data_IF_493792858458
#
_entry.id   IF_493792858458
#
_cell.length_a   1.000
_cell.length_b   1.000
_cell.length_c   1.000
_cell.angle_alpha   90.00
_cell.angle_beta   90.00
_cell.angle_gamma   90.00
#
_symmetry.space_group_name_H-M   'P 1'
#
loop_
_entity.id
_entity.type
_entity.pdbx_description
1 polymer ?
#
# COMPACT_ATOMS: atom_id res chain seq x y z
N UNK A 1 13.21 -6.22 -18.89
CA UNK A 1 14.26 -6.86 -18.52
C UNK A 1 13.66 -8.36 -18.15
N UNK A 2 14.22 -9.34 -18.94
CA UNK A 2 13.66 -10.41 -18.66
C UNK A 2 14.24 -10.92 -17.05
N UNK A 3 13.63 -12.20 -16.34
CA UNK A 3 13.61 -12.80 -15.33
C UNK A 3 14.91 -13.34 -14.58
N UNK A 4 15.89 -13.74 -15.96
CA UNK A 4 17.04 -14.26 -16.04
C UNK A 4 17.76 -12.92 -15.85
N UNK A 5 17.90 -12.09 -17.07
CA UNK A 5 18.43 -11.20 -16.38
C UNK A 5 18.70 -10.34 -15.43
N UNK A 6 17.34 -9.89 -14.70
CA UNK A 6 17.67 -9.34 -13.09
C UNK A 6 18.29 -10.57 -12.09
N UNK A 7 17.90 -12.29 -12.33
CA UNK A 7 18.59 -13.24 -11.27
C UNK A 7 20.46 -12.83 -11.87
N UNK A 8 20.75 -12.50 -12.95
CA UNK A 8 22.16 -12.03 -12.97
C UNK A 8 22.67 -10.68 -12.44
N UNK A 9 21.66 -10.18 -12.78
CA UNK A 9 22.17 -8.53 -11.62
C UNK A 9 22.17 -8.56 -10.49
N UNK A 10 21.24 -9.55 -9.80
CA UNK A 10 21.56 -9.67 -8.39
C UNK A 10 22.67 -10.44 -7.90
N UNK A 11 23.41 -10.92 -8.44
CA UNK A 11 24.66 -11.00 -8.34
C UNK A 11 25.84 -10.42 -8.55
N UNK A 12 25.43 -9.49 -9.00
CA UNK A 12 26.73 -8.14 -9.20
C UNK A 12 27.13 -7.25 -7.86
N UNK A 13 28.15 -6.67 -7.96
CA UNK A 13 28.32 -5.77 -6.73
C UNK A 13 27.43 -4.75 -6.16
N UNK A 14 26.57 -4.48 -7.05
CA UNK A 14 25.52 -3.52 -6.43
C UNK A 14 24.38 -4.24 -5.41
N UNK A 15 24.07 -5.81 -5.16
CA UNK A 15 23.33 -5.99 -4.16
C UNK A 15 24.73 -7.01 -3.63
N UNK A 16 25.95 -6.69 -3.62
CA UNK A 16 26.68 -7.77 -2.24
C UNK A 16 26.35 -7.61 -0.94
N UNK A 17 25.35 -6.46 -0.28
CA UNK A 17 24.20 -6.11 0.80
C UNK A 17 23.50 -7.78 0.76
N UNK A 18 23.46 -8.38 0.06
CA UNK A 18 22.27 -9.49 0.49
C UNK A 18 22.93 -10.50 0.69
N UNK A 19 24.29 -10.57 0.60
CA UNK A 19 25.17 -11.92 0.60
C UNK A 19 26.18 -11.17 1.89
N UNK A 20 26.73 -10.07 2.19
CA UNK A 20 27.78 -9.61 2.99
C UNK A 20 26.60 -8.90 4.45
N UNK A 21 25.27 -8.22 4.16
CA UNK A 21 24.91 -8.21 6.07
C UNK A 21 24.92 -9.19 6.54
N UNK A 22 25.53 -8.98 7.73
CA UNK A 22 25.42 -10.00 8.99
C UNK A 22 23.92 -11.00 9.43
N UNK A 23 22.82 -10.01 9.21
CA UNK A 23 21.02 -10.58 9.01
C UNK A 23 20.76 -11.11 8.27
N UNK A 24 21.70 -11.05 6.57
CA UNK A 24 20.83 -11.53 5.28
C UNK A 24 21.98 -12.80 4.91
N UNK A 25 22.21 -13.09 3.97
CA UNK A 25 23.24 -14.25 2.96
C UNK A 25 22.45 -15.60 3.24
N UNK A 26 22.83 -16.46 4.20
CA UNK A 26 22.44 -17.73 3.91
C UNK A 26 20.99 -18.00 5.12
N UNK A 27 20.78 -17.20 5.92
CA UNK A 27 19.44 -16.71 6.69
C UNK A 27 18.14 -16.10 5.62
N UNK A 28 18.64 -15.89 4.81
CA UNK A 28 17.52 -15.42 3.31
C UNK A 28 16.89 -16.62 3.16
N UNK A 29 15.48 -16.76 3.45
CA UNK A 29 14.58 -18.25 3.27
C UNK A 29 13.54 -17.76 1.98
N UNK A 30 13.45 -16.61 2.04
CA UNK A 30 12.93 -16.33 0.56
C UNK A 30 13.36 -14.95 -0.19
N UNK A 31 13.34 -14.86 -1.21
CA UNK A 31 13.94 -13.55 -2.62
C UNK A 31 12.88 -13.76 -3.35
N UNK A 32 12.18 -12.53 -3.48
CA UNK A 32 11.21 -12.98 -4.95
C UNK A 32 11.23 -10.96 -5.50
N UNK A 33 10.65 -10.98 -6.80
CA UNK A 33 10.31 -9.94 -7.54
C UNK A 33 9.22 -9.12 -6.65
N UNK A 34 8.97 -7.92 -6.74
CA UNK A 34 8.42 -7.02 -6.38
C UNK A 34 7.92 -5.86 -7.55
N UNK A 35 6.53 -4.71 -7.17
CA UNK A 35 6.46 -4.58 -8.04
C UNK A 35 6.16 -4.77 -9.16
N UNK A 36 6.16 -3.71 -9.82
CA UNK A 36 5.76 -4.25 -12.02
C UNK A 36 6.30 -5.18 -12.32
N UNK A 37 7.40 -6.11 -12.00
CA UNK A 37 7.78 -7.11 -12.47
C UNK A 37 7.00 -8.20 -12.04
N UNK A 38 6.85 -8.19 -10.51
CA UNK A 38 5.78 -9.24 -9.63
C UNK A 38 4.70 -9.19 -10.76
N UNK A 39 3.65 -7.96 -10.70
CA UNK A 39 2.83 -7.82 -11.54
C UNK A 39 2.13 -8.16 -13.10
N UNK A 40 3.62 -8.48 -13.52
CA UNK A 40 3.62 -8.49 -15.07
C UNK A 40 3.04 -7.21 -15.77
N UNK A 41 3.51 -5.86 -15.44
CA UNK A 41 3.28 -4.39 -15.26
C UNK A 41 4.37 -3.83 -15.86
N UNK A 42 5.18 -4.34 -15.86
CA UNK A 42 6.81 -3.91 -16.32
C UNK A 42 6.76 -2.96 -17.86
N UNK A 43 7.21 -1.77 -17.91
CA UNK A 43 7.60 -1.26 -19.22
C UNK A 43 8.45 -2.20 -20.28
N UNK A 44 7.65 -2.13 -21.47
CA UNK A 44 8.14 -2.89 -23.08
C UNK A 44 9.66 -1.97 -22.96
N UNK A 45 9.93 -1.29 -22.78
CA UNK A 45 11.34 0.06 -22.99
C UNK A 45 12.17 -0.46 -21.92
N UNK A 46 12.28 -1.22 -20.68
CA UNK A 46 12.81 -1.86 -20.20
C UNK A 46 13.15 -0.43 -18.98
N UNK A 47 12.39 0.44 -18.68
CA UNK A 47 12.77 1.52 -17.64
C UNK A 47 11.78 1.48 -16.35
N UNK A 48 11.40 0.21 -16.44
CA UNK A 48 10.66 -0.02 -14.71
C UNK A 48 11.97 -0.43 -13.67
N UNK A 49 11.86 0.34 -12.67
CA UNK A 49 12.55 -0.33 -11.22
C UNK A 49 12.44 -1.67 -11.31
N UNK A 50 13.81 -2.29 -10.58
CA UNK A 50 13.74 -3.93 -10.17
C UNK A 50 13.64 -3.78 -8.90
N UNK A 51 12.20 -3.87 -8.66
CA UNK A 51 11.68 -4.24 -6.75
C UNK A 51 12.13 -5.33 -6.28
N UNK A 52 12.73 -5.63 -5.22
CA UNK A 52 12.89 -6.89 -4.81
C UNK A 52 12.69 -7.14 -3.08
N UNK A 53 11.89 -7.90 -2.74
CA UNK A 53 11.20 -8.47 -1.54
C UNK A 53 11.96 -9.81 -0.92
N UNK A 54 11.90 -9.88 0.18
CA UNK A 54 12.53 -10.85 0.63
C UNK A 54 12.08 -11.13 2.37
N UNK A 55 12.59 -12.38 2.97
CA UNK A 55 12.57 -12.89 4.03
C UNK A 55 13.45 -13.22 5.11
N UNK A 56 14.42 -13.23 6.11
CA UNK A 56 15.36 -13.59 6.51
C UNK A 56 14.84 -13.84 7.82
N UNK A 57 15.78 -15.58 8.52
CA UNK A 57 15.66 -15.64 9.31
C UNK A 57 16.22 -14.73 10.65
N UNK A 58 15.56 -14.53 11.89
CA UNK A 58 16.50 -14.10 13.01
C UNK A 58 17.20 -15.26 13.23
N UNK A 59 17.94 -14.41 13.77
CA UNK A 59 19.26 -14.76 14.62
C UNK A 59 18.97 -15.63 15.85
N UNK A 60 19.56 -16.68 16.45
CA UNK A 60 19.41 -17.00 17.66
C UNK A 60 19.77 -16.32 18.69
N UNK A 61 20.47 -15.09 18.97
CA UNK A 61 20.96 -13.85 19.97
C UNK A 61 19.28 -13.10 19.53
N UNK A 62 18.74 -12.69 18.71
CA UNK A 62 17.57 -11.97 18.46
C UNK A 62 17.18 -12.44 19.10
N UNK A 63 16.07 -14.03 18.51
CA UNK A 63 15.19 -14.34 19.51
C UNK A 63 15.39 -14.97 20.63
N UNK A 64 16.59 -15.05 21.44
CA UNK A 64 16.79 -15.47 22.93
C UNK A 64 16.71 -13.82 23.77
N UNK A 65 17.32 -12.92 22.72
CA UNK A 65 16.89 -11.73 23.54
C UNK A 65 16.15 -10.82 23.53
N UNK A 66 14.78 -11.16 22.44
CA UNK A 66 13.68 -10.39 21.98
C UNK A 66 14.64 -9.11 21.16
N UNK A 67 15.83 -8.84 20.55
CA UNK A 67 15.83 -8.06 19.91
C UNK A 67 15.81 -8.09 18.40
N UNK A 68 14.63 -8.64 17.63
CA UNK A 68 14.59 -8.87 16.15
C UNK A 68 15.15 -7.76 15.75
N UNK A 69 15.36 -7.93 14.54
CA UNK A 69 15.50 -6.71 13.60
C UNK A 69 14.44 -7.04 13.12
N UNK A 70 13.91 -5.74 12.24
CA UNK A 70 12.68 -5.75 11.91
C UNK A 70 12.68 -5.86 10.37
N UNK A 71 13.51 -5.06 9.44
CA UNK A 71 13.95 -5.26 7.97
C UNK A 71 15.04 -4.25 7.92
N UNK A 72 15.78 -5.06 6.56
CA UNK A 72 16.53 -4.54 5.64
C UNK A 72 16.51 -3.94 4.69
N UNK A 73 16.60 -2.60 4.55
CA UNK A 73 16.20 -1.27 3.37
C UNK A 73 17.08 -1.18 3.04
N UNK A 74 17.85 -1.68 1.24
CA UNK A 74 18.23 -0.95 0.65
C UNK A 74 17.45 0.28 -0.41
N UNK A 75 17.91 1.50 -0.32
CA UNK A 75 17.19 2.28 -1.29
C UNK A 75 17.77 2.42 -3.00
N UNK A 76 19.13 2.30 -2.70
CA UNK A 76 19.72 2.23 -4.10
C UNK A 76 19.46 0.76 -5.33
N UNK A 77 18.86 -0.11 -4.83
CA UNK A 77 17.82 -1.18 -5.01
C UNK A 77 16.65 -1.67 -5.07
N UNK A 78 16.08 -0.62 -4.44
CA UNK A 78 14.86 -0.91 -4.41
C UNK A 78 13.83 -2.39 -3.32
N UNK A 79 15.66 -2.50 -2.78
CA UNK A 79 15.44 -3.94 -1.77
C UNK A 79 14.51 -3.75 -0.50
N UNK A 80 13.30 -4.71 -0.06
CA UNK A 80 13.69 -5.17 1.20
C UNK A 80 13.01 -6.27 1.53
N UNK A 81 14.03 -6.12 2.89
CA UNK A 81 14.38 -7.89 3.57
C UNK A 81 13.77 -7.99 4.84
N UNK A 82 12.67 -8.65 4.78
CA UNK A 82 11.85 -8.24 6.56
C UNK A 82 12.58 -9.41 7.33
N UNK A 83 12.66 -9.52 8.22
CA UNK A 83 12.67 -10.79 9.75
C UNK A 83 11.30 -11.44 9.31
N UNK A 84 12.01 -12.78 10.25
CA UNK A 84 11.24 -13.45 9.86
C UNK A 84 9.56 -13.84 10.99
N UNK A 85 10.39 -13.22 12.12
CA UNK A 85 9.51 -13.07 13.04
C UNK A 85 8.32 -11.44 13.04
N UNK A 86 8.78 -10.58 12.13
CA UNK A 86 7.99 -9.08 11.77
C UNK A 86 7.47 -9.73 10.49
N UNK A 87 8.01 -10.51 9.63
CA UNK A 87 7.17 -10.82 8.17
C UNK A 87 5.69 -11.55 9.14
N UNK A 88 5.60 -12.52 9.88
CA UNK A 88 4.50 -12.88 10.64
C UNK A 88 3.80 -12.40 10.74
N UNK A 89 4.47 -11.55 11.56
CA UNK A 89 3.20 -10.32 12.41
C UNK A 89 2.51 -9.36 10.83
N UNK A 90 3.23 -8.68 9.77
CA UNK A 90 2.71 -8.32 8.50
C UNK A 90 1.59 -9.21 8.04
N UNK A 91 1.84 -10.18 7.59
CA UNK A 91 1.06 -11.21 7.01
C UNK A 91 -0.15 -11.87 7.52
N UNK A 92 0.31 -11.80 9.48
CA UNK A 92 -1.32 -12.03 10.31
C UNK A 92 -2.19 -10.84 10.23
N UNK A 93 -1.72 -9.74 9.51
CA UNK A 93 -2.47 -8.46 9.74
C UNK A 93 -3.23 -8.14 8.22
N UNK A 94 -2.65 -9.46 7.28
CA UNK A 94 -3.28 -9.34 5.67
C UNK A 94 -2.39 -7.83 5.04
N UNK A 95 -1.14 -7.45 5.38
CA UNK A 95 -0.62 -6.07 4.94
C UNK A 95 -0.87 -6.59 3.37
N UNK A 96 -1.28 -5.76 2.62
CA UNK A 96 -1.13 -5.77 1.45
C UNK A 96 0.05 -5.37 0.62
N UNK A 97 1.12 -4.93 1.06
CA UNK A 97 2.26 -5.25 0.62
C UNK A 97 3.14 -6.55 0.83
N UNK A 98 2.78 -6.96 1.58
CA UNK A 98 3.43 -8.43 2.02
C UNK A 98 3.12 -9.71 1.86
N UNK A 99 1.55 -9.59 1.47
CA UNK A 99 0.99 -11.02 1.25
C UNK A 99 0.94 -11.13 -0.29
N UNK A 100 1.31 -9.83 -0.75
CA UNK A 100 1.62 -9.83 -2.45
C UNK A 100 2.88 -11.07 -2.72
N UNK A 101 3.99 -11.24 -1.82
CA UNK A 101 5.10 -11.54 -1.89
C UNK A 101 4.98 -13.33 -1.67
N UNK A 102 3.72 -13.98 -1.61
CA UNK A 102 3.72 -15.54 -1.04
C UNK A 102 2.41 -15.59 -2.22
N UNK A 103 2.29 -14.74 -3.06
CA UNK A 103 1.47 -15.12 -4.50
C UNK A 103 1.95 -14.82 -5.70
N UNK A 104 3.37 -14.81 -5.87
CA UNK A 104 4.59 -14.52 -6.87
C UNK A 104 4.06 -15.72 -7.95
N UNK A 105 5.01 -15.59 -9.30
CA UNK A 105 5.36 -16.45 -10.07
C UNK A 105 6.26 -17.62 -9.35
N UNK A 106 6.57 -18.87 -9.63
CA UNK A 106 7.67 -19.68 -9.03
C UNK A 106 8.81 -19.74 -10.01
N UNK A 107 8.82 -18.74 -10.79
CA UNK A 107 10.15 -18.43 -11.66
C UNK A 107 10.70 -16.83 -10.75
N UNK A 108 9.71 -16.27 -10.65
CA UNK A 108 9.77 -14.84 -9.75
C UNK A 108 10.41 -15.20 -8.35
N UNK A 109 10.64 -16.28 -7.78
CA UNK A 109 11.65 -16.29 -6.37
C UNK A 109 13.20 -16.86 -6.44
N UNK A 110 14.12 -15.66 -6.05
CA UNK A 110 15.44 -16.40 -7.03
C UNK A 110 16.20 -17.33 -5.51
N UNK A 111 15.55 -17.25 -4.66
CA UNK A 111 15.93 -17.48 -3.12
C UNK A 111 14.92 -18.45 -3.04
N UNK A 112 14.54 -19.52 -2.39
CA UNK A 112 13.55 -20.16 -1.67
C UNK A 112 14.07 -21.33 -0.73
N UNK A 113 14.33 -21.49 0.28
CA UNK A 113 14.66 -22.31 1.19
C UNK A 113 13.62 -23.51 0.94
N UNK A 114 14.01 -24.56 1.98
CA UNK A 114 12.88 -25.37 2.69
C UNK A 114 11.93 -24.68 3.70
N UNK A 115 12.21 -23.94 4.34
CA UNK A 115 11.68 -22.79 5.42
C UNK A 115 10.29 -21.78 4.58
N UNK A 116 11.20 -21.41 3.61
CA UNK A 116 10.07 -20.83 2.42
C UNK A 116 9.09 -21.58 1.55
N UNK A 117 9.74 -22.75 0.94
CA UNK A 117 8.89 -23.31 0.89
C UNK A 117 7.62 -23.59 1.59
N UNK A 118 7.98 -24.59 2.68
CA UNK A 118 7.03 -24.39 3.73
C UNK A 118 6.25 -23.28 4.45
N UNK A 119 6.34 -22.07 4.44
CA UNK A 119 5.65 -20.60 4.62
C UNK A 119 4.85 -20.74 2.86
N UNK A 120 5.41 -20.85 2.05
CA UNK A 120 4.12 -20.75 0.62
C UNK A 120 3.48 -22.08 0.54
N UNK A 121 3.17 -22.82 0.88
CA UNK A 121 2.59 -23.77 1.07
C UNK A 121 1.45 -23.80 2.42
N UNK A 122 1.59 -22.97 3.36
CA UNK A 122 0.89 -22.95 4.47
C UNK A 122 0.08 -21.20 4.60
N UNK A 123 0.95 -21.26 3.04
CA UNK A 123 0.46 -19.14 2.87
C UNK A 123 -1.17 -18.91 2.92
N UNK A 124 -2.42 -20.17 2.88
CA UNK A 124 -3.79 -19.71 3.61
C UNK A 124 -4.21 -19.33 5.33
N UNK A 125 -2.61 -20.00 6.01
CA UNK A 125 -3.41 -19.72 7.07
C UNK A 125 -3.21 -18.08 7.84
N UNK A 126 -3.02 -17.22 6.79
CA UNK A 126 -3.14 -16.11 7.21
C UNK A 126 -4.22 -15.31 6.45
N UNK A 127 -5.17 -16.07 5.46
CA UNK A 127 -5.98 -15.08 4.84
C UNK A 127 -7.14 -15.32 5.92
N UNK A 128 -7.93 -14.29 6.31
CA UNK A 128 -8.94 -13.75 6.86
C UNK A 128 -9.62 -12.39 6.08
N UNK A 129 -10.74 -12.30 6.96
CA UNK A 129 -11.95 -11.01 6.69
C UNK A 129 -10.89 -9.74 7.21
N UNK A 130 -9.75 -10.10 8.08
CA UNK A 130 -9.33 -8.84 8.15
C UNK A 130 -8.61 -8.18 7.04
N UNK A 131 -8.85 -8.51 6.11
CA UNK A 131 -8.13 -8.00 4.16
C UNK A 131 -9.19 -7.04 4.19
N UNK A 132 -10.09 -7.21 4.40
CA UNK A 132 -11.38 -6.02 4.01
C UNK A 132 -11.23 -4.68 4.55
N UNK A 133 -10.42 -4.75 5.71
CA UNK A 133 -10.24 -3.66 6.10
C UNK A 133 -8.45 -3.16 5.90
N UNK A 134 -7.52 -3.75 5.93
CA UNK A 134 -6.21 -3.45 5.32
C UNK A 134 -6.33 -2.98 3.57
N UNK A 135 -6.98 -3.91 2.69
CA UNK A 135 -6.83 -3.58 1.30
C UNK A 135 -8.14 -2.51 1.10
N UNK A 136 -8.98 -2.16 1.76
CA UNK A 136 -9.98 -0.75 2.19
C UNK A 136 -9.52 0.35 2.46
N UNK A 137 -8.54 0.31 3.39
CA UNK A 137 -7.82 1.57 4.20
C UNK A 137 -6.65 1.72 3.02
N UNK A 138 -5.74 0.97 2.18
CA UNK A 138 -4.83 0.95 1.14
C UNK A 138 -5.64 1.67 0.05
N UNK A 139 -6.70 0.86 -0.65
CA UNK A 139 -7.45 1.51 -1.00
C UNK A 139 -7.78 3.04 -1.34
N UNK A 140 -8.57 3.27 0.05
CA UNK A 140 -8.85 4.81 0.06
C UNK A 140 -7.57 5.60 0.10
N UNK A 141 -6.05 5.34 0.85
CA UNK A 141 -5.43 6.29 0.42
C UNK A 141 -4.89 6.13 -0.51
N UNK A 142 -4.89 5.04 -1.79
CA UNK A 142 -4.23 5.02 -2.54
C UNK A 142 -5.47 6.08 -3.63
N UNK A 143 -6.92 6.09 -3.40
CA UNK A 143 -7.15 7.20 -4.25
C UNK A 143 -7.35 8.65 -3.53
N UNK A 144 -7.28 8.78 -2.43
CA UNK A 144 -7.10 9.82 -2.09
C UNK A 144 -5.59 10.87 -2.81
N UNK A 145 -4.69 9.70 -3.08
CA UNK A 145 -3.46 10.01 -3.20
C UNK A 145 -3.28 10.63 -5.18
N UNK A 146 -4.01 9.88 -5.70
CA UNK A 146 -4.63 9.87 -6.98
C UNK A 146 -5.49 11.31 -7.25
N UNK A 147 -6.48 11.48 -6.17
CA UNK A 147 -7.05 12.91 -6.55
C UNK A 147 -6.10 14.12 -5.80
N UNK A 148 -5.62 13.59 -4.90
CA UNK A 148 -4.50 14.55 -4.72
C UNK A 148 -3.57 14.96 -6.06
N UNK A 149 -2.82 13.79 -6.45
CA UNK A 149 -2.55 14.21 -7.66
C UNK A 149 -3.16 14.76 -9.32
N UNK A 150 -4.17 14.21 -9.42
CA UNK A 150 -5.18 14.83 -10.70
C UNK A 150 -5.04 16.50 -10.64
N UNK A 151 -5.69 16.97 -8.95
CA UNK A 151 -5.62 18.09 -8.66
C UNK A 151 -4.35 18.85 -8.74
N UNK A 152 -3.10 18.43 -9.02
CA UNK A 152 -1.75 19.20 -9.24
C UNK A 152 -1.82 19.35 -10.47
N UNK A 153 -2.21 18.40 -11.44
CA UNK A 153 -1.89 18.80 -12.91
C UNK A 153 -2.93 20.01 -13.46
N UNK A 154 -4.31 20.46 -12.80
CA UNK A 154 -4.79 21.47 -13.20
C UNK A 154 -4.38 22.48 -13.23
N UNK A 155 -4.91 23.42 -13.70
CA UNK A 155 -4.46 25.06 -13.64
C UNK A 155 -5.28 25.20 -12.29
N UNK A 156 -4.40 26.51 -11.64
CA UNK A 156 -4.64 26.89 -10.38
C UNK A 156 -6.34 27.40 -9.74
N UNK A 157 -7.28 27.71 -10.99
CA UNK A 157 -8.24 27.77 -10.56
C UNK A 157 -9.56 26.73 -10.47
N UNK A 158 -8.61 25.63 -11.63
CA UNK A 158 -9.96 24.58 -11.31
C UNK A 158 -9.14 23.38 -9.85
N UNK A 159 -8.13 24.07 -9.71
CA UNK A 159 -7.20 23.18 -8.07
C UNK A 159 -8.11 23.98 -6.78
N UNK A 160 -8.90 25.17 -6.87
CA UNK A 160 -9.25 26.29 -5.69
C UNK A 160 -10.46 25.34 -5.96
N UNK A 161 -11.20 25.16 -7.15
CA UNK A 161 -12.75 24.87 -7.57
C UNK A 161 -12.86 23.33 -6.51
N UNK A 162 -11.81 22.17 -6.80
CA UNK A 162 -11.90 21.10 -6.30
C UNK A 162 -11.30 20.89 -4.71
N UNK A 163 -10.67 22.39 -4.33
CA UNK A 163 -10.28 21.24 -3.06
C UNK A 163 -11.51 22.18 -2.27
N UNK A 164 -12.49 22.92 -2.66
CA UNK A 164 -13.62 23.71 -2.38
C UNK A 164 -14.54 23.03 -1.89
N UNK A 165 -14.62 22.14 -3.00
CA UNK A 165 -15.83 20.88 -3.11
C UNK A 165 -15.12 19.94 -1.87
N UNK A 166 -13.82 19.41 -1.88
CA UNK A 166 -13.46 18.23 -1.21
C UNK A 166 -13.47 19.29 0.47
N UNK A 167 -13.44 20.24 0.81
CA UNK A 167 -13.58 20.81 2.23
C UNK A 167 -14.71 20.87 2.29
N UNK A 168 -15.95 20.63 1.61
CA UNK A 168 -16.92 20.82 1.52
C UNK A 168 -17.76 19.38 2.02
N UNK A 169 -17.35 18.39 1.07
CA UNK A 169 -17.54 17.06 1.72
C UNK A 169 -17.01 16.68 3.10
N UNK A 170 -15.94 17.09 3.47
CA UNK A 170 -14.96 16.88 4.68
C UNK A 170 -15.93 17.77 5.77
N UNK A 171 -16.42 18.87 5.78
CA UNK A 171 -17.47 19.84 6.20
C UNK A 171 -18.61 18.86 6.71
N UNK A 172 -18.64 18.64 5.96
CA UNK A 172 -20.14 17.78 5.50
C UNK A 172 -20.13 16.17 6.55
N UNK A 173 -18.99 15.20 6.53
CA UNK A 173 -18.49 14.33 7.65
C UNK A 173 -18.44 14.66 8.65
N UNK A 174 -17.86 15.98 8.94
CA UNK A 174 -17.57 16.90 9.61
C UNK A 174 -18.41 16.67 10.74
N UNK A 175 -19.34 17.47 10.60
CA UNK A 175 -20.81 17.87 10.94
C UNK A 175 -21.18 16.84 11.30
N UNK A 176 -21.60 15.50 10.48
CA UNK A 176 -22.24 14.79 11.08
C UNK A 176 -21.91 13.83 11.34
N UNK A 177 -20.71 13.54 12.25
CA UNK A 177 -20.03 12.72 12.71
C UNK A 177 -19.68 13.59 14.26
N UNK A 178 -19.39 14.82 14.76
CA UNK A 178 -18.73 15.39 15.45
C UNK A 178 -19.48 16.72 16.13
N UNK A 179 -20.75 17.10 15.39
CA UNK A 179 -21.29 18.08 15.59
C UNK A 179 -22.89 18.18 15.40
N UNK A 180 -23.41 16.71 16.34
CA UNK A 180 -24.98 16.39 16.41
C UNK A 180 -25.51 17.55 17.57
N UNK A 181 -24.34 18.30 17.88
CA UNK A 181 -25.16 19.75 19.03
C UNK A 181 -25.49 20.96 18.76
N UNK A 182 -26.64 21.20 18.37
CA UNK A 182 -27.30 22.23 17.64
C UNK A 182 -26.41 23.84 17.86
N UNK A 183 -25.63 23.70 18.91
CA UNK A 183 -24.71 24.81 19.22
C UNK A 183 -23.37 24.75 18.64
N UNK A 184 -23.16 24.07 18.30
CA UNK A 184 -21.38 23.84 17.48
C UNK A 184 -21.47 24.04 16.06
N UNK A 185 -20.45 24.72 15.90
CA UNK A 185 -20.59 25.20 14.56
C UNK A 185 -18.42 25.07 14.12
N UNK A 186 -18.89 24.22 12.50
CA UNK A 186 -17.10 24.24 12.41
C UNK A 186 -16.80 24.97 10.32
N UNK A 187 -16.35 25.67 10.49
CA UNK A 187 -16.33 26.04 8.95
C UNK A 187 -14.89 26.00 8.63
N UNK A 188 -14.60 25.21 7.30
CA UNK A 188 -13.45 25.44 6.75
C UNK A 188 -13.27 25.83 5.47
N UNK A 189 -12.54 26.89 5.06
CA UNK A 189 -12.44 28.08 3.89
C UNK A 189 -11.35 28.11 3.48
N UNK A 190 -10.95 28.11 1.86
CA UNK A 190 -9.73 29.02 1.47
C UNK A 190 -9.59 30.46 1.57
N UNK A 191 -8.70 31.08 1.92
CA UNK A 191 -8.24 32.79 1.83
C UNK A 191 -6.90 32.28 1.37
N UNK A 192 -6.45 34.17 1.06
CA UNK A 192 -5.12 34.68 0.73
C UNK A 192 -4.20 33.91 2.07
N UNK A 193 -3.24 33.45 1.71
CA UNK A 193 -2.07 32.70 2.49
C UNK A 193 -1.26 34.24 3.40
N UNK A 194 -1.09 34.04 4.74
CA UNK A 194 -0.16 35.13 4.98
C UNK A 194 1.40 34.37 5.33
N UNK A 195 1.30 33.35 4.41
CA UNK A 195 2.69 32.84 4.24
C UNK A 195 3.57 33.09 3.08
N UNK A 196 4.46 33.43 3.02
CA UNK A 196 5.20 33.77 1.69
C UNK A 196 5.39 32.61 1.05
N UNK A 197 5.40 32.86 -0.66
CA UNK A 197 5.30 31.91 -1.20
C UNK A 197 4.15 30.90 -1.37
N UNK A 198 2.96 31.04 -1.24
CA UNK A 198 1.71 31.08 -0.67
C UNK A 198 0.95 31.65 -1.29
N UNK A 199 0.16 31.38 -2.76
CA UNK A 199 -0.94 31.93 -2.96
C UNK A 199 -2.57 31.71 -1.98
N UNK A 200 -2.72 31.16 -1.45
CA UNK A 200 -3.70 30.42 -0.61
C UNK A 200 -3.89 29.45 0.47
N UNK A 201 -4.33 29.54 1.62
CA UNK A 201 -4.37 28.69 2.56
C UNK A 201 -5.52 28.15 3.06
N UNK A 202 -5.63 27.20 4.04
CA UNK A 202 -7.33 26.50 4.47
C UNK A 202 -7.20 27.36 5.84
N UNK A 203 -8.69 28.14 6.26
CA UNK A 203 -8.49 28.20 7.55
C UNK A 203 -10.22 27.85 7.78
N UNK A 204 -9.82 27.69 9.20
CA UNK A 204 -10.79 27.30 10.28
C UNK A 204 -11.23 28.06 11.09
N UNK A 205 -12.87 28.34 10.80
CA UNK A 205 -13.70 28.79 12.21
C UNK A 205 -14.43 27.72 12.96
N UNK A 206 -14.26 27.58 14.15
CA UNK A 206 -14.71 26.70 14.99
C UNK A 206 -14.81 27.07 16.46
N UNK A 207 -16.47 27.23 16.44
CA UNK A 207 -17.58 27.11 17.70
C UNK A 207 -17.70 26.05 18.72
N UNK A 208 -16.96 25.40 20.03
CA UNK A 208 -17.71 24.61 20.09
C UNK A 208 -18.12 24.61 21.81
N UNK A 209 -20.08 24.45 21.95
CA UNK A 209 -20.39 24.52 23.21
C UNK A 209 -20.35 23.55 23.29
N UNK A 210 -20.66 22.85 24.37
CA UNK A 210 -21.51 21.87 25.33
C UNK A 210 -20.25 20.54 24.32
N UNK A 211 -19.09 20.55 24.07
CA UNK A 211 -18.77 19.29 23.34
C UNK A 211 -17.92 18.85 24.34
N UNK A 212 -18.24 17.37 24.04
CA UNK A 212 -17.92 16.21 24.83
C UNK A 212 -16.41 15.84 24.79
N UNK A 213 -15.48 16.46 25.71
CA UNK A 213 -13.90 16.60 25.85
C UNK A 213 -13.51 15.29 25.33
N UNK A 214 -13.80 14.09 25.77
CA UNK A 214 -13.72 12.62 25.31
C UNK A 214 -13.60 12.55 23.73
N UNK A 215 -14.14 13.47 22.55
CA UNK A 215 -14.41 13.14 21.52
C UNK A 215 -13.41 14.07 20.96
N UNK A 216 -12.28 15.05 21.33
CA UNK A 216 -11.55 15.91 20.96
C UNK A 216 -9.92 15.17 20.27
N UNK A 217 -10.06 14.36 20.69
CA UNK A 217 -8.85 13.60 20.14
C UNK A 217 -9.15 13.23 18.29
N UNK A 218 -10.18 12.35 18.74
CA UNK A 218 -11.01 11.70 17.19
C UNK A 218 -11.38 12.94 16.06
N UNK A 219 -11.66 13.76 16.49
CA UNK A 219 -11.76 15.32 15.70
C UNK A 219 -10.40 15.94 15.08
N UNK A 220 -10.04 16.06 16.08
CA UNK A 220 -8.10 16.30 16.03
C UNK A 220 -7.16 15.51 15.03
N UNK A 221 -7.61 14.07 15.42
CA UNK A 221 -6.84 13.40 14.19
C UNK A 221 -7.55 13.46 12.68
N UNK A 222 -8.50 13.63 12.27
CA UNK A 222 -9.24 13.57 11.61
C UNK A 222 -9.15 15.19 10.90
N UNK A 223 -9.44 16.44 11.82
CA UNK A 223 -8.17 17.51 11.16
C UNK A 223 -7.09 17.54 10.75
N UNK A 224 -6.34 17.02 11.40
CA UNK A 224 -4.93 16.87 10.85
C UNK A 224 -4.78 15.90 9.56
N UNK A 225 -5.09 14.90 9.53
CA UNK A 225 -5.49 14.21 8.15
C UNK A 225 -5.89 14.98 7.25
N UNK A 226 -7.32 16.44 7.04
CA UNK A 226 -6.97 17.18 6.08
C UNK A 226 -6.28 17.89 5.74
N UNK A 227 -5.34 18.81 7.31
CA UNK A 227 -4.78 19.69 6.94
C UNK A 227 -3.68 18.57 6.11
N UNK A 228 -3.16 17.77 6.82
CA UNK A 228 -1.55 17.34 5.90
C UNK A 228 -1.96 16.46 4.72
N UNK A 229 -3.25 16.45 4.53
CA UNK A 229 -3.39 16.41 2.74
C UNK A 229 -3.38 17.46 1.47
N UNK A 230 -3.42 18.50 2.28
CA UNK A 230 -3.26 19.88 1.93
C UNK A 230 -2.24 20.97 2.18
N UNK A 231 -1.60 20.60 3.04
CA UNK A 231 -0.35 20.68 3.36
C UNK A 231 0.80 21.27 2.05
N UNK A 232 0.86 20.63 0.79
CA UNK A 232 1.63 21.36 0.08
C UNK A 232 0.65 21.46 -1.40
N UNK A 233 -0.27 22.83 -0.59
CA UNK A 233 -0.84 23.21 -1.81
C UNK A 233 -0.48 24.74 -1.52
N UNK A 234 -0.87 25.27 -2.78
CA UNK A 234 -0.22 26.69 -2.94
C UNK A 234 1.15 27.03 -3.09
N UNK A 235 1.81 25.61 -3.34
CA UNK A 235 3.43 25.45 -4.08
C UNK A 235 3.24 25.16 -5.48
N UNK A 236 3.70 26.38 -6.30
CA UNK A 236 4.33 25.65 -7.58
C UNK A 236 4.91 24.90 -7.87
N UNK A 237 4.68 23.82 -8.14
CA UNK A 237 5.08 22.49 -8.78
C UNK A 237 5.32 21.75 -9.61
N UNK A 238 6.43 22.80 -10.34
CA UNK A 238 7.01 22.52 -11.42
C UNK A 238 7.23 21.58 -12.31
N UNK A 239 7.98 20.52 -10.67
CA UNK A 239 8.58 19.56 -10.90
C UNK A 239 7.42 17.75 -10.95
N UNK A 240 5.95 18.64 -10.38
CA UNK A 240 5.17 17.14 -10.64
C UNK A 240 4.66 17.13 -12.36
N UNK A 241 4.47 17.82 -12.59
CA UNK A 241 4.17 17.77 -14.49
C UNK A 241 5.46 16.88 -15.01
N UNK A 242 7.09 17.08 -14.42
CA UNK A 242 7.60 16.47 -15.36
C UNK A 242 7.74 14.87 -15.07
N UNK A 243 7.27 14.53 -13.92
CA UNK A 243 7.09 12.44 -13.58
C UNK A 243 5.67 12.42 -12.82
N UNK A 244 4.77 12.60 -14.27
CA UNK A 244 3.45 11.83 -14.02
C UNK A 244 3.60 10.69 -13.76
N UNK A 245 2.93 10.21 -12.79
CA UNK A 245 2.65 9.10 -12.42
C UNK A 245 1.03 8.70 -11.64
N UNK A 246 0.39 9.83 -12.49
CA UNK A 246 -1.49 9.10 -12.30
C UNK A 246 -1.86 7.85 -12.50
N UNK A 247 -1.26 7.38 -13.36
CA UNK A 247 -1.76 5.93 -14.40
C UNK A 247 -1.36 5.41 -13.90
N UNK A 248 0.25 5.12 -12.58
CA UNK A 248 0.84 4.20 -11.75
C UNK A 248 -0.17 3.93 -11.26
N UNK A 249 -0.82 5.36 -10.44
CA UNK A 249 -2.11 5.11 -9.20
C UNK A 249 -3.08 4.31 -9.17
N UNK A 250 -3.47 4.53 -10.46
CA UNK A 250 -4.82 4.11 -10.46
C UNK A 250 -4.92 2.77 -11.11
N UNK A 251 -4.03 2.33 -11.66
CA UNK A 251 -3.77 1.01 -11.75
C UNK A 251 -3.29 0.28 -11.00
N UNK A 252 -2.73 0.91 -9.74
CA UNK A 252 -2.60 -0.06 -8.45
C UNK A 252 -3.79 0.30 -7.47
N UNK A 253 -4.72 1.36 -7.23
CA UNK A 253 -6.18 1.25 -6.99
C UNK A 253 -6.61 0.33 -7.59
N UNK A 254 -6.73 -0.05 -8.76
CA UNK A 254 -7.17 -1.24 -9.35
C UNK A 254 -7.15 -2.71 -8.72
N UNK A 255 -5.76 -2.64 -9.58
CA UNK A 255 -4.80 -4.09 -9.11
C UNK A 255 -5.18 -4.19 -7.08
N UNK A 256 -5.54 -3.35 -6.08
CA UNK A 256 -5.93 -3.70 -4.91
C UNK A 256 -7.18 -4.38 -4.70
N UNK A 257 -8.10 -3.78 -5.25
CA UNK A 257 -9.36 -4.19 -5.50
C UNK A 257 -9.63 -5.63 -5.94
N UNK A 258 -8.52 -5.94 -7.28
CA UNK A 258 -8.40 -7.14 -7.41
C UNK A 258 -7.62 -8.49 -6.67
N UNK A 259 -7.13 -7.61 -5.76
CA UNK A 259 -6.31 -9.23 -5.12
C UNK A 259 -7.20 -9.16 -4.08
N UNK A 260 -7.93 -8.64 -3.35
CA UNK A 260 -8.83 -8.42 -1.96
C UNK A 260 -9.65 -9.07 -2.42
N UNK A 261 -10.45 -9.25 -3.52
CA UNK A 261 -11.65 -9.63 -4.55
C UNK A 261 -10.76 -11.25 -4.66
N UNK A 262 -9.91 -11.45 -5.12
CA UNK A 262 -9.36 -13.17 -5.47
C UNK A 262 -8.95 -13.92 -3.93
N UNK A 263 -8.53 -13.29 -2.94
CA UNK A 263 -8.64 -13.71 -1.41
C UNK A 263 -9.85 -13.79 -1.11
N UNK A 264 -10.74 -12.49 -1.06
CA UNK A 264 -12.30 -12.86 -0.67
C UNK A 264 -13.04 -14.18 -1.19
N UNK A 265 -12.69 -14.14 -2.49
CA UNK A 265 -13.85 -15.15 -3.79
C UNK A 265 -13.23 -16.69 -3.83
N UNK A 266 -12.12 -16.71 -3.65
CA UNK A 266 -10.90 -17.54 -4.33
C UNK A 266 -9.88 -18.23 -2.94
N UNK A 267 -9.92 -17.27 -2.10
CA UNK A 267 -9.10 -17.65 -1.25
C UNK A 267 -7.52 -18.62 -1.67
N UNK A 268 -7.26 -17.16 -2.35
CA UNK A 268 -5.89 -17.52 -3.46
C UNK A 268 -5.14 -16.30 -3.47
N UNK A 269 -4.13 -16.04 -3.47
CA UNK A 269 -2.98 -14.85 -3.55
C UNK A 269 -2.63 -14.97 -4.60
N UNK A 270 -2.94 -13.92 -5.66
CA UNK A 270 -2.63 -13.83 -7.15
C UNK A 270 -2.26 -12.67 -7.10
N UNK A 271 -0.59 -12.66 -7.58
CA UNK A 271 0.17 -11.32 -7.47
C UNK A 271 0.41 -10.86 -9.13
N UNK A 272 0.59 -12.06 -9.82
CA UNK A 272 0.98 -11.54 -10.97
C UNK A 272 -0.53 -11.84 -11.99
N UNK A 273 -0.46 -10.59 -12.58
CA UNK A 273 -2.05 -10.09 -13.53
C UNK A 273 -2.00 -10.09 -15.02
N UNK A 274 -1.48 -11.71 -15.37
CA UNK A 274 -1.79 -11.88 -16.76
C UNK A 274 -2.71 -11.80 -17.52
N UNK A 275 -3.73 -11.93 -17.13
CA UNK A 275 -5.43 -11.83 -17.52
C UNK A 275 -5.58 -10.37 -17.82
N UNK A 276 -5.38 -9.78 -16.80
CA UNK A 276 -5.70 -7.96 -16.56
C UNK A 276 -4.88 -7.25 -17.06
N UNK A 277 -3.52 -7.85 -17.45
CA UNK A 277 -2.20 -7.07 -18.14
C UNK A 277 -3.09 -5.60 -18.71
N UNK A 278 -3.79 -6.10 -19.88
CA UNK A 278 -4.30 -5.08 -20.83
C UNK A 278 -4.50 -4.00 -20.39
N UNK A 279 -5.65 -4.16 -19.40
CA UNK A 279 -6.55 -3.31 -19.05
C UNK A 279 -5.84 -2.12 -17.92
N UNK A 280 -4.59 -3.10 -17.21
CA UNK A 280 -4.08 -2.55 -16.27
C UNK A 280 -3.34 -1.73 -16.44
N UNK A 281 -2.55 -2.11 -17.94
CA UNK A 281 -1.64 -1.30 -18.51
C UNK A 281 -2.03 0.18 -19.37
N UNK A 282 -3.76 -0.17 -20.05
CA UNK A 282 -4.04 1.05 -20.49
C UNK A 282 -4.15 2.32 -19.84
N UNK A 283 -4.88 1.66 -18.35
CA UNK A 283 -4.80 2.73 -17.33
C UNK A 283 -3.58 3.46 -17.00
N UNK A 284 -2.35 2.56 -16.91
CA UNK A 284 -0.99 3.23 -16.12
C UNK A 284 -0.34 3.99 -17.43
N UNK A 285 -0.74 3.38 -18.76
CA UNK A 285 -0.03 4.06 -20.02
C UNK A 285 -1.15 5.70 -20.14
N UNK A 286 -2.35 6.11 -19.44
CA UNK A 286 -3.19 7.03 -19.50
C UNK A 286 -4.29 7.18 -20.16
N UNK A 287 -4.52 6.24 -20.88
CA UNK A 287 -6.08 5.73 -21.59
C UNK A 287 -6.99 6.62 -20.95
N UNK A 288 -7.47 6.11 -19.90
CA UNK A 288 -8.38 6.43 -18.76
C UNK A 288 -7.70 7.93 -18.72
N UNK A 289 -6.87 9.41 -18.92
CA UNK A 289 -6.65 10.08 -18.51
C UNK A 289 -7.32 11.23 -20.09
N UNK A 290 -8.03 12.21 -19.43
CA UNK A 290 -8.25 13.28 -20.22
C UNK A 290 -6.99 13.98 -21.02
N UNK A 291 -7.03 15.03 -22.16
CA UNK A 291 -6.69 16.08 -22.58
C UNK A 291 -5.71 16.71 -21.34
N UNK A 292 -6.21 17.27 -20.47
CA UNK A 292 -5.86 17.77 -19.50
C UNK A 292 -5.01 17.01 -17.76
N UNK A 293 -4.87 15.74 -18.08
CA UNK A 293 -4.75 14.54 -17.63
C UNK A 293 -5.21 14.32 -16.40
N UNK A 294 -6.68 14.24 -16.64
CA UNK A 294 -7.58 14.33 -15.29
C UNK A 294 -8.10 12.79 -15.38
N UNK A 295 -8.41 11.79 -14.72
CA UNK A 295 -8.80 10.48 -14.88
C UNK A 295 -10.85 11.01 -15.49
N UNK A 296 -10.87 10.17 -16.44
CA UNK A 296 -12.31 10.72 -17.80
C UNK A 296 -13.11 9.12 -16.38
N UNK A 297 -14.30 9.89 -16.85
CA UNK A 297 -15.73 9.46 -15.99
C UNK A 297 -15.46 7.74 -16.12
N UNK A 298 -14.99 7.03 -17.41
CA UNK A 298 -15.11 6.08 -17.64
C UNK A 298 -14.03 5.09 -16.38
N UNK A 299 -12.70 5.45 -15.84
CA UNK A 299 -11.94 4.85 -15.19
C UNK A 299 -12.97 5.30 -13.63
N UNK A 300 -14.21 6.01 -13.26
CA UNK A 300 -14.82 6.16 -12.01
C UNK A 300 -16.06 5.31 -12.09
N UNK A 301 -16.44 5.25 -13.51
CA UNK A 301 -17.32 3.44 -13.67
C UNK A 301 -16.61 2.42 -13.73
N UNK A 302 -15.03 2.13 -14.33
CA UNK A 302 -14.49 0.72 -13.51
C UNK A 302 -14.72 0.77 -12.01
N UNK A 303 -14.06 1.39 -11.49
CA UNK A 303 -13.90 1.58 -9.81
C UNK A 303 -15.09 1.23 -9.40
N UNK A 304 -16.07 1.94 -9.63
CA UNK A 304 -17.16 1.62 -9.13
C UNK A 304 -18.14 0.29 -9.34
N UNK A 305 -17.60 -0.75 -10.51
CA UNK A 305 -17.77 -1.76 -10.58
C UNK A 305 -16.88 -2.41 -9.54
N UNK A 306 -15.58 -2.36 -9.69
CA UNK A 306 -14.63 -3.17 -8.63
C UNK A 306 -15.39 -2.97 -7.49
N UNK A 307 -15.36 -1.67 -6.61
CA UNK A 307 -16.37 -1.60 -5.34
C UNK A 307 -17.40 -2.16 -5.17
N UNK A 308 -18.71 -2.25 -6.05
CA UNK A 308 -19.27 -3.23 -5.87
C UNK A 308 -18.97 -4.49 -5.95
N UNK A 309 -17.96 -5.13 -6.62
CA UNK A 309 -17.84 -6.41 -7.01
C UNK A 309 -17.11 -6.86 -5.58
N UNK A 310 -16.36 -6.26 -4.95
CA UNK A 310 -15.33 -6.26 -3.91
C UNK A 310 -16.91 -6.33 -2.20
N UNK A 311 -17.61 -5.09 -2.82
CA UNK A 311 -18.89 -5.36 -1.46
C UNK A 311 -19.32 -6.95 -1.57
N UNK A 312 -19.62 -6.92 -2.26
CA UNK A 312 -20.09 -8.42 -3.34
C UNK A 312 -19.39 -9.77 -2.66
N UNK A 313 -18.30 -9.88 -2.55
CA UNK A 313 -17.10 -10.95 -1.94
C UNK A 313 -16.85 -10.32 -0.72
N UNK A 314 -17.29 -9.24 0.03
CA UNK A 314 -16.77 -9.01 1.57
C UNK A 314 -18.16 -9.81 2.24
N UNK A 315 -19.23 -9.65 1.40
CA UNK A 315 -20.64 -10.39 2.12
C UNK A 315 -20.74 -11.54 1.83
N UNK A 316 -20.03 -12.66 1.16
CA UNK A 316 -20.02 -13.84 0.56
C UNK A 316 -18.83 -14.72 0.85
N UNK A 317 -17.92 -13.95 1.48
CA UNK A 317 -16.65 -14.72 1.73
C UNK A 317 -16.96 -16.03 2.69
N UNK A 318 -16.22 -17.39 2.05
CA UNK A 318 -16.41 -18.28 3.36
C UNK A 318 -14.70 -18.21 4.43
N UNK A 319 -14.28 -17.15 4.52
CA UNK A 319 -13.31 -16.69 4.98
C UNK A 319 -13.29 -16.60 6.47
N UNK A 320 -12.50 -17.29 7.19
CA UNK A 320 -12.85 -16.73 9.06
C UNK A 320 -12.22 -15.04 9.44
N UNK A 321 -12.87 -14.77 10.52
CA UNK A 321 -12.99 -13.37 10.58
C UNK A 321 -11.68 -12.69 11.19
N UNK A 322 -10.75 -13.77 11.68
CA UNK A 322 -9.31 -13.76 12.27
C UNK A 322 -8.16 -14.94 11.63
N UNK A 323 -6.85 -14.73 11.13
CA UNK A 323 -6.21 -15.52 10.51
C UNK A 323 -6.13 -17.03 11.90
N UNK A 324 -5.67 -17.99 10.87
CA UNK A 324 -5.41 -19.12 11.70
C UNK A 324 -4.07 -19.29 12.58
N UNK A 325 -4.43 -18.50 13.66
CA UNK A 325 -3.06 -17.99 14.92
C UNK A 325 -2.56 -19.18 15.65
N UNK A 326 -3.34 -20.66 15.32
CA UNK A 326 -2.63 -21.75 16.09
C UNK A 326 -1.82 -21.95 15.09
N UNK A 327 -2.11 -22.35 14.05
CA UNK A 327 -1.19 -22.64 12.90
C UNK A 327 0.00 -21.65 12.61
N UNK A 328 -0.23 -20.58 12.82
CA UNK A 328 0.81 -19.09 12.31
C UNK A 328 1.54 -19.30 13.55
N UNK A 329 1.02 -19.77 15.09
CA UNK A 329 1.84 -19.71 16.05
C UNK A 329 2.49 -20.65 15.80
N UNK A 330 2.03 -22.11 15.83
CA UNK A 330 2.74 -23.44 15.68
C UNK A 330 3.79 -23.68 14.89
N UNK A 331 3.98 -23.20 13.37
CA UNK A 331 4.69 -22.45 12.18
C UNK A 331 6.19 -21.82 12.77
N UNK A 332 5.76 -20.52 13.68
CA UNK A 332 6.27 -19.86 14.19
C UNK A 332 7.48 -20.58 15.39
N UNK A 333 6.61 -21.39 16.12
CA UNK A 333 7.68 -21.75 17.63
C UNK A 333 8.56 -23.06 16.67
N UNK A 334 7.91 -23.51 15.60
CA UNK A 334 8.92 -24.51 15.21
C UNK A 334 9.86 -24.05 14.35
N UNK A 335 9.97 -22.95 13.51
CA UNK A 335 11.08 -22.30 12.92
C UNK A 335 11.92 -21.51 14.23
N UNK A 336 11.22 -20.97 14.63
CA UNK A 336 12.08 -20.13 15.72
C UNK A 336 13.17 -21.36 16.48
N UNK A 337 12.18 -22.50 17.15
CA UNK A 337 13.00 -23.51 17.26
C UNK A 337 14.08 -24.56 17.28
N UNK A 338 14.22 -24.44 15.38
CA UNK A 338 15.07 -24.71 14.92
C UNK A 338 16.48 -23.84 14.42
N UNK A 339 16.27 -22.67 14.72
CA UNK A 339 17.03 -21.55 14.76
C UNK A 339 17.92 -21.49 16.10
N UNK A 340 17.35 -21.70 17.09
CA UNK A 340 18.09 -21.74 18.55
C UNK A 340 18.49 -23.20 18.73
N UNK A 341 18.22 -24.30 18.09
CA UNK A 341 19.05 -25.49 17.94
C UNK A 341 19.99 -25.69 17.26
N UNK A 342 20.12 -24.68 16.13
CA UNK A 342 21.12 -24.83 15.03
C UNK A 342 21.31 -26.05 13.99
N UNK A 343 19.95 -25.97 13.75
CA UNK A 343 19.12 -26.97 12.81
C UNK A 343 19.17 -26.77 11.24
N UNK A 344 19.44 -25.08 11.39
CA UNK A 344 19.17 -24.70 10.02
C UNK A 344 20.60 -23.60 9.97
#
# INVERSE_FOLDING_TARGET
MTVDKIKEKLETEEYDFLRTNKNLGKNIILLTLGGSYAYGMEKSDGTSDVDVRGIALNSKSDILLGNDFEQITEESTDTTVYSFNKMIQLLSNSNPNTIEELGCLPEHYFILSDIGKELLKNRKMFLSKICIHTFGGYASNQLRRMENKATRLVGQKQNEEYILKSINNAQYEYKRRYFPYDSSNIRLYTDESTQPGYDSEIFMDIDLKHYPLRDWTGMWNEMKAIVSSYNKFGKRNEKAVQKDKLGKHMAHLIRLYMMCIDILEQEEIITYRGYEHDLLMSIRNGEYLDSNRQPRSEFYDLLNEYEKRFDYAKENTSLPDVPDYKKINEFKMYVNERIVRGDI
#
